data_IF_941597738580
#
_entry.id   IF_941597738580
#
_cell.length_a   1.000
_cell.length_b   1.000
_cell.length_c   1.000
_cell.angle_alpha   90.00
_cell.angle_beta   90.00
_cell.angle_gamma   90.00
#
_symmetry.space_group_name_H-M   'P 1'
#
loop_
_entity.id
_entity.type
_entity.pdbx_description
1 polymer ?
#
# COMPACT_ATOMS: atom_id res chain seq x y z
N UNK A 1 7.79 -14.50 1.99
CA UNK A 1 7.54 -14.59 3.59
C UNK A 1 8.62 -14.75 3.82
N UNK A 2 9.30 -13.35 4.80
CA UNK A 2 10.64 -13.60 5.32
C UNK A 2 10.33 -12.76 6.99
N UNK A 3 11.29 -12.43 7.72
CA UNK A 3 10.75 -12.29 9.11
C UNK A 3 10.67 -10.90 9.19
N UNK A 4 9.68 -10.40 10.40
CA UNK A 4 9.04 -9.49 10.24
C UNK A 4 10.33 -8.47 11.26
N UNK A 5 10.27 -7.09 10.90
CA UNK A 5 11.33 -6.34 11.89
C UNK A 5 10.43 -6.03 13.09
N UNK A 6 11.43 -5.94 13.80
CA UNK A 6 10.58 -5.44 15.68
C UNK A 6 10.16 -4.14 15.70
N UNK A 7 10.74 -3.32 14.85
CA UNK A 7 10.16 -1.77 14.70
C UNK A 7 8.81 -1.85 14.11
N UNK A 8 8.56 -2.53 13.06
CA UNK A 8 6.75 -3.09 12.63
C UNK A 8 5.91 -3.85 13.35
N UNK A 9 6.48 -4.87 14.29
CA UNK A 9 5.62 -5.04 15.10
C UNK A 9 5.17 -4.15 16.10
N UNK A 10 5.87 -3.43 16.86
CA UNK A 10 5.89 -2.60 17.80
C UNK A 10 4.68 -1.75 17.19
N UNK A 11 5.08 -1.00 16.37
CA UNK A 11 4.39 -0.12 15.54
C UNK A 11 2.85 -0.82 15.54
N UNK A 12 2.90 -2.29 14.29
CA UNK A 12 1.47 -2.91 14.76
C UNK A 12 0.63 -2.96 16.06
N UNK A 13 1.67 -2.71 16.90
CA UNK A 13 1.03 -3.35 17.98
C UNK A 13 -0.07 -2.05 18.54
N UNK A 14 0.76 -0.99 18.10
CA UNK A 14 0.59 0.79 18.54
C UNK A 14 -0.80 0.82 17.57
N UNK A 15 -0.98 0.40 16.53
CA UNK A 15 -2.27 0.90 15.45
C UNK A 15 -3.20 -0.03 16.30
N UNK A 16 -3.36 -1.88 16.13
CA UNK A 16 -4.31 -2.55 17.43
C UNK A 16 -4.99 -1.44 18.59
N UNK A 17 -4.08 -0.72 19.32
CA UNK A 17 -4.36 -0.57 20.58
C UNK A 17 -5.18 0.59 20.77
N UNK A 18 -4.78 1.71 19.48
CA UNK A 18 -6.02 3.06 18.73
C UNK A 18 -6.94 2.38 18.52
N UNK A 19 -7.19 1.34 17.64
CA UNK A 19 -7.84 1.03 16.86
C UNK A 19 -9.13 0.04 18.09
N UNK A 20 -8.57 -0.51 19.45
CA UNK A 20 -9.11 -0.94 20.39
C UNK A 20 -9.61 0.18 21.32
N UNK A 21 -9.43 1.33 20.88
CA UNK A 21 -10.11 2.51 21.76
C UNK A 21 -9.80 3.67 20.86
N UNK A 22 -11.50 3.62 19.77
CA UNK A 22 -11.14 4.60 18.65
C UNK A 22 -11.63 5.84 19.40
N UNK A 23 -12.06 6.44 20.88
CA UNK A 23 -12.09 7.61 21.28
C UNK A 23 -11.04 8.53 21.63
N UNK A 24 -9.69 7.74 21.26
CA UNK A 24 -8.00 8.09 21.25
C UNK A 24 -7.87 9.05 20.03
N UNK A 25 -8.55 8.61 19.07
CA UNK A 25 -8.43 8.62 17.56
C UNK A 25 -8.58 10.27 16.95
N UNK A 26 -8.03 11.23 17.42
CA UNK A 26 -8.22 12.20 16.84
C UNK A 26 -8.15 12.54 15.27
N UNK A 27 -8.79 13.97 14.68
CA UNK A 27 -9.13 14.00 13.15
C UNK A 27 -7.50 13.90 12.59
N UNK A 28 -7.16 14.30 12.75
CA UNK A 28 -5.46 14.75 12.10
C UNK A 28 -5.13 13.11 11.49
N UNK A 29 -5.41 12.07 12.73
CA UNK A 29 -4.64 10.88 12.63
C UNK A 29 -5.33 10.35 11.52
N UNK A 30 -6.50 10.70 10.81
CA UNK A 30 -6.98 9.88 9.76
C UNK A 30 -6.39 10.26 8.49
N UNK A 31 -5.25 10.90 8.53
CA UNK A 31 -4.63 11.49 7.42
C UNK A 31 -3.14 11.20 7.32
N UNK A 32 -2.35 11.44 8.56
CA UNK A 32 -1.15 11.97 8.97
C UNK A 32 -0.26 10.50 8.70
N UNK A 33 -0.90 9.46 9.50
CA UNK A 33 0.13 8.65 9.76
C UNK A 33 -0.07 7.60 7.72
N UNK A 34 -1.04 7.68 7.32
CA UNK A 34 -1.07 7.68 5.92
C UNK A 34 0.07 8.63 4.86
N UNK A 35 -0.49 9.58 5.54
CA UNK A 35 0.62 11.01 4.48
C UNK A 35 2.27 10.66 4.81
N UNK A 36 2.75 10.15 5.78
CA UNK A 36 3.97 10.15 6.49
C UNK A 36 4.30 8.72 5.49
N UNK A 37 3.24 7.65 5.66
CA UNK A 37 4.04 6.78 5.27
C UNK A 37 4.42 6.28 3.52
N UNK A 38 3.24 7.71 2.76
CA UNK A 38 3.48 7.72 1.63
C UNK A 38 5.31 8.46 1.15
N UNK A 39 4.92 9.11 1.78
CA UNK A 39 5.99 10.58 1.80
C UNK A 39 7.43 9.48 2.15
N UNK A 40 7.47 8.56 3.07
CA UNK A 40 8.48 7.86 3.46
C UNK A 40 8.78 6.28 2.34
N UNK A 41 7.69 6.06 1.55
CA UNK A 41 8.19 5.15 0.79
C UNK A 41 8.27 5.66 -0.61
N UNK A 42 7.89 6.77 -0.94
CA UNK A 42 8.05 7.67 -2.31
C UNK A 42 9.78 8.00 -1.88
N UNK A 43 10.21 8.18 -0.70
CA UNK A 43 11.30 8.56 -0.79
C UNK A 43 12.09 7.14 -1.35
N UNK A 44 11.83 6.00 -0.63
CA UNK A 44 12.26 4.85 -0.34
C UNK A 44 12.75 4.25 -2.27
N UNK A 45 11.69 4.58 -2.48
CA UNK A 45 11.74 4.11 -4.25
C UNK A 45 12.33 4.91 -4.99
N UNK A 46 13.09 6.24 -4.44
CA UNK A 46 13.11 7.45 -5.27
C UNK A 46 12.30 8.07 -6.24
N UNK A 47 11.21 7.77 -5.88
CA UNK A 47 9.65 8.95 -6.08
C UNK A 47 9.95 10.24 -5.63
N UNK A 48 9.30 11.74 -6.31
CA UNK A 48 9.64 12.94 -5.78
C UNK A 48 8.28 12.95 -4.93
N UNK A 49 6.97 11.98 -5.78
CA UNK A 49 5.38 12.54 -5.85
C UNK A 49 4.88 11.09 -4.78
N UNK A 50 4.62 11.83 -3.37
CA UNK A 50 3.84 10.99 -2.50
C UNK A 50 2.40 10.36 -3.18
N UNK A 51 2.20 11.59 -3.74
CA UNK A 51 0.75 11.44 -4.37
C UNK A 51 0.52 10.37 -5.37
N UNK A 52 1.59 9.53 -5.66
CA UNK A 52 1.43 8.37 -6.98
C UNK A 52 1.41 6.96 -6.15
N UNK A 53 1.68 7.45 -4.69
CA UNK A 53 1.54 5.94 -3.57
C UNK A 53 0.58 5.67 -3.42
N UNK A 54 0.09 4.19 -3.41
CA UNK A 54 -1.45 3.74 -3.44
C UNK A 54 -1.29 3.18 -1.95
N UNK A 55 -2.11 2.74 -1.21
CA UNK A 55 -2.25 1.95 0.44
C UNK A 55 -3.46 0.31 -0.32
N UNK A 56 -2.68 -0.45 -0.61
CA UNK A 56 -3.43 -1.77 -0.86
C UNK A 56 -3.44 -2.98 0.47
N UNK A 57 -4.24 -3.72 0.81
CA UNK A 57 -4.23 -4.66 1.38
C UNK A 57 -3.06 -6.22 0.82
N UNK A 58 -2.63 -5.81 0.09
CA UNK A 58 -1.58 -6.88 -1.01
C UNK A 58 -1.36 -6.76 -2.26
N UNK A 59 0.27 -7.10 -2.58
CA UNK A 59 0.06 -7.12 -4.06
C UNK A 59 -0.93 -8.15 -5.21
N UNK A 60 -1.72 -9.14 -4.96
CA UNK A 60 -2.42 -9.06 -5.68
C UNK A 60 -3.74 -8.54 -6.00
N UNK A 61 -4.23 -7.90 -4.46
CA UNK A 61 -5.57 -6.93 -4.71
C UNK A 61 -4.95 -5.24 -5.77
N UNK A 62 -3.78 -4.97 -5.43
CA UNK A 62 -3.30 -4.08 -6.15
C UNK A 62 -3.10 -3.79 -7.50
N UNK A 63 -2.82 -5.44 -7.80
CA UNK A 63 -2.43 -5.56 -9.50
C UNK A 63 -3.49 -5.38 -10.11
N UNK A 64 -4.79 -6.48 -9.35
CA UNK A 64 -6.42 -6.84 -10.29
C UNK A 64 -6.87 -5.03 -9.99
N UNK A 65 -6.64 -4.51 -8.75
CA UNK A 65 -6.95 -2.76 -9.43
C UNK A 65 -6.23 -1.86 -10.49
N UNK A 66 -5.36 -2.53 -10.09
CA UNK A 66 -4.42 -1.93 -11.55
C UNK A 66 -4.92 -2.07 -12.65
N UNK A 67 -5.18 -3.12 -13.30
CA UNK A 67 -5.47 -4.04 -14.71
C UNK A 67 -7.32 -3.70 -14.90
N UNK A 68 -8.11 -3.48 -13.92
CA UNK A 68 -9.20 -3.09 -13.78
C UNK A 68 -9.19 -1.72 -14.30
N UNK A 69 -8.63 -0.61 -14.35
CA UNK A 69 -8.41 0.49 -14.12
C UNK A 69 -7.96 0.65 -15.49
N UNK A 70 -7.01 0.05 -16.35
CA UNK A 70 -6.69 0.36 -17.35
C UNK A 70 -7.25 1.08 -18.31
N UNK A 71 -7.50 1.30 -19.28
CA UNK A 71 -8.39 1.78 -20.40
C UNK A 71 -7.94 0.61 -21.86
N UNK A 72 -8.45 -0.68 -21.41
CA UNK A 72 -8.29 -1.59 -22.28
C UNK A 72 -9.00 -2.08 -23.30
N UNK A 73 -9.11 -2.24 -24.78
CA UNK A 73 -10.33 -2.47 -25.60
C UNK A 73 -9.83 -3.91 -25.99
N UNK A 74 -11.00 -4.55 -26.75
CA UNK A 74 -10.92 -6.31 -26.84
C UNK A 74 -10.69 -6.16 -28.03
N UNK A 75 -9.52 -5.22 -29.05
CA UNK A 75 -8.56 -5.69 -30.37
C UNK A 75 -7.24 -5.72 -29.70
N UNK A 76 -7.14 -5.21 -28.50
CA UNK A 76 -5.60 -5.32 -27.79
C UNK A 76 -4.76 -6.13 -27.02
N UNK A 77 -4.25 -6.49 -27.00
CA UNK A 77 -3.18 -7.51 -26.52
C UNK A 77 -2.27 -6.91 -24.86
N UNK A 78 -2.47 -8.38 -23.74
CA UNK A 78 -1.24 -7.82 -22.47
C UNK A 78 -0.36 -8.61 -22.71
N UNK A 79 0.39 -8.06 -22.45
CA UNK A 79 1.94 -8.69 -22.77
C UNK A 79 2.31 -9.09 -21.86
N UNK A 80 2.69 -10.15 -21.21
CA UNK A 80 3.48 -10.47 -19.84
C UNK A 80 4.73 -11.34 -19.73
N UNK A 81 5.59 -11.19 -18.92
CA UNK A 81 6.82 -11.93 -19.19
C UNK A 81 6.93 -13.23 -18.67
N UNK A 82 7.45 -14.16 -19.04
CA UNK A 82 7.15 -15.79 -18.91
C UNK A 82 7.78 -15.57 -17.22
N UNK A 83 7.29 -16.27 -16.44
CA UNK A 83 7.48 -16.75 -14.89
C UNK A 83 6.91 -15.53 -14.67
N UNK A 84 5.66 -14.78 -14.71
CA UNK A 84 5.05 -13.92 -13.24
C UNK A 84 4.51 -14.71 -12.98
N UNK A 85 4.34 -14.04 -11.64
CA UNK A 85 4.11 -14.67 -10.09
C UNK A 85 2.60 -14.73 -9.92
N UNK A 86 1.69 -15.60 -9.61
CA UNK A 86 0.45 -16.03 -10.06
C UNK A 86 -0.03 -15.21 -8.38
N UNK A 87 -1.12 -13.68 -9.16
CA UNK A 87 -1.58 -12.80 -8.27
C UNK A 87 -2.47 -13.41 -8.05
#
# INVERSE_FOLDING_TARGET
MGPLPCVAEEAGILGLRMKRDPSSILPHHFFDTSLELRGLFSRLIGDTDPTRISIGPGVSYSVAIAAKNLPLSSDQNVVLTFGQFPS
#
